data_IF_859577022601
#
_entry.id   IF_859577022601
#
_cell.length_a   1.000
_cell.length_b   1.000
_cell.length_c   1.000
_cell.angle_alpha   90.00
_cell.angle_beta   90.00
_cell.angle_gamma   90.00
#
_symmetry.space_group_name_H-M   'P 1'
#
loop_
_entity.id
_entity.type
_entity.pdbx_description
1 polymer ?
#
# COMPACT_ATOMS: atom_id res chain seq x y z
N UNK A 1 19.90 2.52 2.76
CA UNK A 1 19.48 2.08 1.10
C UNK A 1 18.53 2.78 0.72
N UNK A 2 18.80 3.19 -0.52
CA UNK A 2 17.88 4.01 -1.43
C UNK A 2 16.57 3.22 -1.83
N UNK A 3 15.34 3.30 -2.52
CA UNK A 3 13.76 2.85 -3.01
C UNK A 3 14.39 2.32 -4.38
N UNK A 4 15.07 3.26 -4.75
CA UNK A 4 15.59 2.29 -6.06
C UNK A 4 15.99 0.83 -6.33
N UNK A 5 17.23 0.92 -5.39
CA UNK A 5 18.08 -0.50 -5.15
C UNK A 5 17.12 -1.44 -4.38
N UNK A 6 16.08 -1.40 -3.56
CA UNK A 6 15.41 -1.92 -2.56
C UNK A 6 14.67 -2.88 -4.11
N UNK A 7 14.06 -2.24 -4.90
CA UNK A 7 13.24 -1.88 -6.06
C UNK A 7 14.27 -3.47 -6.99
N UNK A 8 15.07 -2.59 -7.48
CA UNK A 8 16.20 -3.57 -8.68
C UNK A 8 16.69 -5.18 -7.67
N UNK A 9 16.72 -4.60 -6.47
CA UNK A 9 17.17 -6.50 -5.74
C UNK A 9 16.20 -7.19 -5.37
N UNK A 10 14.53 -6.64 -5.32
CA UNK A 10 13.19 -7.24 -5.15
C UNK A 10 13.37 -8.14 -6.56
N UNK A 11 13.36 -7.29 -7.72
CA UNK A 11 13.19 -7.73 -9.17
C UNK A 11 14.29 -8.79 -9.84
N UNK A 12 15.10 -8.58 -8.91
CA UNK A 12 16.45 -9.46 -10.06
C UNK A 12 16.64 -10.92 -8.90
N UNK A 13 16.86 -10.91 -7.23
CA UNK A 13 17.16 -11.44 -6.72
C UNK A 13 16.63 -12.61 -6.09
N UNK A 14 15.11 -11.99 -5.99
CA UNK A 14 13.93 -12.54 -5.15
C UNK A 14 13.07 -13.29 -5.90
N UNK A 15 12.80 -14.42 -5.73
CA UNK A 15 11.79 -15.31 -6.49
C UNK A 15 10.60 -15.62 -5.64
N UNK A 16 10.07 -14.73 -4.79
CA UNK A 16 8.68 -14.88 -4.18
C UNK A 16 7.90 -13.77 -4.47
N UNK A 17 7.08 -13.79 -4.41
CA UNK A 17 5.88 -12.35 -4.71
C UNK A 17 6.27 -11.16 -3.29
N UNK A 18 6.35 -9.96 -4.36
CA UNK A 18 7.11 -8.74 -3.32
C UNK A 18 6.39 -7.42 -3.78
N UNK A 19 5.88 -6.28 -2.61
CA UNK A 19 5.58 -4.95 -2.66
C UNK A 19 6.12 -4.61 -2.13
N UNK A 20 6.26 -3.26 -2.65
CA UNK A 20 7.02 -2.17 -2.20
C UNK A 20 6.06 -1.29 -2.21
N UNK A 21 5.78 -0.49 -1.34
CA UNK A 21 4.87 0.70 -1.39
C UNK A 21 5.78 1.95 -0.92
N UNK A 22 5.21 3.33 -1.65
CA UNK A 22 5.42 4.41 -1.35
C UNK A 22 4.51 5.51 -1.66
N UNK A 23 4.57 6.42 -0.52
CA UNK A 23 3.67 7.64 -1.26
C UNK A 23 3.92 8.30 -2.50
N UNK A 24 2.95 8.71 -3.25
CA UNK A 24 3.21 9.15 -5.05
C UNK A 24 4.13 10.32 -4.73
N UNK A 25 5.14 10.32 -5.60
CA UNK A 25 5.95 11.66 -5.53
C UNK A 25 5.53 12.61 -6.52
N UNK A 26 6.34 13.53 -6.16
CA UNK A 26 5.66 15.06 -6.89
C UNK A 26 6.72 14.79 -8.00
N UNK A 27 7.53 13.85 -8.23
CA UNK A 27 8.27 13.48 -9.59
C UNK A 27 7.83 12.70 -10.40
N UNK A 28 8.46 12.32 -11.46
CA UNK A 28 7.67 11.05 -12.46
C UNK A 28 8.94 9.51 -11.71
N UNK A 29 8.88 8.65 -11.37
CA UNK A 29 9.74 7.69 -10.84
C UNK A 29 10.24 7.19 -12.16
N UNK A 30 11.79 6.87 -11.81
CA UNK A 30 12.26 5.91 -13.10
C UNK A 30 11.93 4.28 -12.93
N UNK A 31 11.18 4.25 -12.14
CA UNK A 31 10.93 2.90 -12.59
C UNK A 31 9.29 2.66 -12.32
N UNK A 32 8.74 2.33 -12.99
CA UNK A 32 6.94 2.45 -13.18
C UNK A 32 6.58 1.98 -12.22
N UNK A 33 6.04 2.47 -11.46
CA UNK A 33 4.93 1.48 -10.09
C UNK A 33 3.60 1.55 -10.60
N UNK A 34 2.45 0.65 -9.95
CA UNK A 34 1.40 0.70 -10.50
C UNK A 34 0.32 1.75 -9.52
N UNK A 35 -0.27 2.36 -9.66
CA UNK A 35 -1.05 3.65 -8.77
C UNK A 35 -2.02 2.83 -8.07
N UNK A 36 -2.48 3.18 -6.69
CA UNK A 36 -3.71 2.81 -5.78
C UNK A 36 -3.91 4.05 -5.30
N UNK A 37 -5.18 4.87 -5.28
CA UNK A 37 -5.34 5.76 -4.04
C UNK A 37 -3.77 6.74 -4.28
N UNK A 38 -3.20 6.91 -3.24
CA UNK A 38 -2.34 8.01 -2.64
C UNK A 38 -1.19 7.59 -2.97
N UNK A 39 -0.69 6.12 -2.73
CA UNK A 39 0.26 5.55 -3.38
C UNK A 39 0.80 5.00 -4.34
N UNK A 40 1.96 4.98 -4.47
CA UNK A 40 3.04 3.51 -5.53
C UNK A 40 3.36 2.40 -5.28
N UNK A 41 3.19 1.43 -5.67
CA UNK A 41 3.61 0.29 -5.75
C UNK A 41 4.26 -0.22 -6.84
N UNK A 42 5.53 -0.91 -6.31
CA UNK A 42 5.94 -2.30 -7.27
C UNK A 42 6.40 -3.33 -6.62
N UNK A 43 5.21 -3.84 -7.82
CA UNK A 43 4.89 -5.47 -7.29
C UNK A 43 5.36 -6.16 -8.42
N UNK A 44 5.73 -7.95 -8.24
CA UNK A 44 5.68 -8.46 -9.58
C UNK A 44 4.35 -9.59 -10.06
N UNK A 45 3.34 -8.86 -9.50
CA UNK A 45 1.65 -9.08 -9.64
C UNK A 45 0.68 -8.37 -9.87
N UNK A 46 -0.07 -7.98 -10.38
CA UNK A 46 -1.05 -6.53 -10.59
C UNK A 46 -1.74 -6.67 -9.26
N UNK A 47 -2.27 -5.35 -9.11
CA UNK A 47 -2.36 -4.92 -7.71
C UNK A 47 -3.86 -4.63 -8.28
N UNK A 48 -5.17 -4.58 -7.56
CA UNK A 48 -6.20 -4.00 -8.19
C UNK A 48 -6.78 -2.34 -7.89
N UNK A 49 -7.03 -2.18 -8.61
CA UNK A 49 -7.14 -0.18 -8.81
C UNK A 49 -8.04 -0.35 -7.79
N UNK A 50 -7.42 0.71 -6.20
CA UNK A 50 -8.69 0.89 -5.41
C UNK A 50 -8.73 2.46 -4.99
N UNK A 51 -9.95 2.95 -4.93
CA UNK A 51 -10.04 3.92 -5.03
C UNK A 51 -9.76 4.63 -2.95
N UNK A 52 -8.95 5.32 -3.09
CA UNK A 52 -8.57 5.53 -1.84
C UNK A 52 -10.23 6.31 -0.92
N UNK A 53 -10.50 5.96 0.15
CA UNK A 53 -11.68 6.15 1.11
C UNK A 53 -11.41 7.56 1.78
N UNK A 54 -9.85 7.60 2.22
CA UNK A 54 -9.80 8.84 2.80
C UNK A 54 -9.26 9.80 2.00
N UNK A 55 -9.59 10.54 1.59
CA UNK A 55 -8.94 11.95 0.91
C UNK A 55 -8.15 12.82 1.82
N UNK A 56 -6.95 13.31 1.31
CA UNK A 56 -6.07 14.49 1.93
C UNK A 56 -6.84 15.26 2.78
N UNK A 57 -7.81 15.99 2.20
CA UNK A 57 -8.38 16.68 3.26
C UNK A 57 -9.18 16.16 4.78
N UNK A 58 -9.73 14.80 4.76
CA UNK A 58 -9.83 14.39 6.06
C UNK A 58 -8.82 14.08 7.25
N UNK A 59 -7.58 14.56 6.35
CA UNK A 59 -5.78 14.72 7.01
C UNK A 59 -5.63 15.55 7.47
N UNK A 60 -5.96 16.64 6.77
CA UNK A 60 -5.06 18.15 7.17
C UNK A 60 -6.34 18.94 7.38
N UNK A 61 -6.33 19.20 8.53
CA UNK A 61 -7.04 19.67 9.99
C UNK A 61 -6.31 21.35 9.35
N UNK A 62 -6.21 22.16 8.01
CA UNK A 62 -6.43 23.47 8.45
C UNK A 62 -7.06 24.78 8.15
N UNK A 63 -8.53 24.44 7.78
CA UNK A 63 -9.40 24.97 7.57
C UNK A 63 -11.12 24.46 8.40
N UNK A 64 -11.05 24.12 9.90
CA UNK A 64 -12.78 23.85 10.28
C UNK A 64 -13.51 22.98 9.79
N UNK A 65 -12.56 21.40 9.14
CA UNK A 65 -13.22 19.93 9.48
C UNK A 65 -12.87 19.11 8.87
N UNK A 66 -11.41 18.88 9.54
CA UNK A 66 -11.17 17.98 9.11
C UNK A 66 -10.80 16.88 10.00
N UNK A 67 -11.66 15.71 9.96
CA UNK A 67 -12.13 14.97 10.84
C UNK A 67 -11.05 14.04 11.20
N UNK A 68 -10.26 14.43 12.00
CA UNK A 68 -8.73 13.14 12.72
C UNK A 68 -9.98 12.05 13.20
N UNK A 69 -10.77 12.27 14.00
CA UNK A 69 -11.55 11.14 14.40
C UNK A 69 -12.08 9.90 13.10
N UNK A 70 -12.89 10.30 12.21
CA UNK A 70 -13.11 10.05 11.04
C UNK A 70 -12.32 8.87 9.87
N UNK A 71 -11.06 9.49 9.92
CA UNK A 71 -9.42 9.03 9.37
C UNK A 71 -9.07 8.10 10.04
N UNK A 72 -9.18 8.21 11.78
CA UNK A 72 -8.84 7.53 12.49
C UNK A 72 -9.86 5.40 12.55
N UNK A 73 -10.91 5.98 12.30
CA UNK A 73 -11.96 5.08 12.63
C UNK A 73 -11.72 4.59 11.20
N UNK A 74 -11.81 5.31 9.78
CA UNK A 74 -11.64 4.29 8.60
C UNK A 74 -10.02 3.83 8.55
N UNK A 75 -9.29 4.07 9.28
CA UNK A 75 -7.75 2.98 9.06
C UNK A 75 -7.98 2.07 10.51
N UNK A 76 -8.81 2.30 11.34
CA UNK A 76 -9.01 1.02 12.23
C UNK A 76 -7.79 0.70 13.20
N UNK A 77 -7.08 1.82 13.58
CA UNK A 77 -6.05 2.11 13.86
C UNK A 77 -6.18 2.96 14.89
N UNK A 78 -5.86 2.57 16.45
CA UNK A 78 -5.73 3.26 18.04
C UNK A 78 -4.13 3.36 18.12
N UNK A 79 -3.43 4.90 17.98
CA UNK A 79 -1.95 4.89 18.03
C UNK A 79 -2.05 5.67 19.58
N UNK A 80 -3.21 5.60 20.31
CA UNK A 80 -3.06 6.33 21.83
C UNK A 80 -2.52 5.38 22.66
N UNK A 81 -2.37 4.13 22.20
CA UNK A 81 -1.22 3.51 23.62
C UNK A 81 -0.11 3.76 23.57
N UNK A 82 0.50 3.99 21.75
CA UNK A 82 2.32 4.08 21.66
C UNK A 82 2.73 5.82 21.95
N UNK A 83 4.01 5.58 22.69
CA UNK A 83 4.85 6.83 22.51
C UNK A 83 5.46 6.83 21.57
N UNK A 84 4.86 7.93 20.79
CA UNK A 84 5.64 7.95 19.26
C UNK A 84 5.34 9.74 19.12
N UNK A 85 6.94 10.25 18.45
CA UNK A 85 6.88 11.51 18.06
C UNK A 85 5.75 11.07 16.74
N UNK A 86 4.88 12.42 16.57
CA UNK A 86 4.10 13.06 15.39
C UNK A 86 3.86 11.88 15.01
N UNK A 87 2.59 11.48 15.48
CA UNK A 87 1.70 10.13 15.29
C UNK A 87 0.44 10.45 14.56
N UNK A 88 0.45 12.17 13.47
CA UNK A 88 -0.30 12.63 13.18
C UNK A 88 0.63 12.16 11.41
N UNK A 89 1.72 12.04 11.45
CA UNK A 89 2.82 11.67 10.32
C UNK A 89 2.34 10.73 9.69
N UNK A 90 2.54 9.34 10.69
CA UNK A 90 2.21 7.85 10.61
C UNK A 90 0.94 7.87 9.94
N UNK A 91 -0.59 8.02 10.91
CA UNK A 91 -1.55 8.28 10.17
C UNK A 91 -1.63 8.76 8.59
N UNK A 92 -1.36 9.89 8.13
CA UNK A 92 -0.89 10.30 6.96
C UNK A 92 0.14 9.35 5.94
N UNK A 93 0.66 8.30 6.51
CA UNK A 93 1.19 7.63 5.75
C UNK A 93 0.82 6.41 5.50
N UNK A 94 -0.05 6.21 6.39
CA UNK A 94 -0.61 4.56 6.25
C UNK A 94 -1.53 4.28 5.24
N UNK A 95 -1.24 3.31 4.22
CA UNK A 95 -2.10 2.58 3.30
C UNK A 95 -3.51 2.46 4.08
N UNK A 96 -4.60 2.75 3.38
CA UNK A 96 -5.84 2.40 3.36
C UNK A 96 -6.20 0.95 3.74
N UNK A 97 -6.41 0.24 5.10
CA UNK A 97 -6.62 -0.99 5.20
C UNK A 97 -7.44 -1.97 4.06
N UNK A 98 -8.48 -1.44 3.19
CA UNK A 98 -9.05 -2.16 2.04
C UNK A 98 -7.94 -2.65 1.15
N UNK A 99 -7.39 -1.55 0.77
CA UNK A 99 -5.95 -1.33 -0.21
C UNK A 99 -4.75 -2.49 0.15
N UNK A 100 -4.62 -2.18 1.69
CA UNK A 100 -3.81 -3.37 2.45
C UNK A 100 -4.34 -5.16 1.78
N UNK A 101 -5.15 -5.28 2.35
CA UNK A 101 -6.27 -6.52 2.19
C UNK A 101 -6.46 -7.12 1.24
N UNK A 102 -7.06 -5.42 -0.38
CA UNK A 102 -6.61 -6.51 -1.57
C UNK A 102 -5.74 -6.88 -1.98
N UNK A 103 -4.89 -6.26 -1.47
CA UNK A 103 -3.01 -6.76 -1.87
C UNK A 103 -2.81 -7.98 -1.55
N UNK A 104 -3.16 -8.24 -0.22
CA UNK A 104 -2.66 -9.28 0.36
C UNK A 104 -3.74 -10.47 0.03
N UNK A 105 -4.99 -10.72 -0.14
CA UNK A 105 -6.09 -11.21 -0.77
C UNK A 105 -5.65 -11.57 -2.03
N UNK A 106 -4.80 -10.91 -3.49
CA UNK A 106 -4.47 -11.42 -4.46
C UNK A 106 -2.79 -11.95 -4.50
N UNK A 107 -2.49 -11.84 -3.53
CA UNK A 107 -1.16 -12.99 -2.69
C UNK A 107 -2.01 -14.18 -2.70
N UNK A 108 -2.94 -14.62 -1.89
CA UNK A 108 -3.15 -15.31 -1.46
C UNK A 108 -4.07 -16.40 -2.59
N UNK A 109 -4.76 -15.58 -3.19
CA UNK A 109 -5.50 -16.53 -4.53
C UNK A 109 -4.39 -17.02 -5.43
N UNK A 110 -2.97 -16.29 -5.76
CA UNK A 110 -2.31 -16.23 -6.75
C UNK A 110 -1.31 -17.69 -6.23
N UNK A 111 -1.40 -18.03 -4.79
CA UNK A 111 -0.77 -18.75 -3.99
C UNK A 111 -1.41 -20.05 -3.98
N UNK A 112 -2.46 -20.02 -4.30
CA UNK A 112 -3.95 -20.93 -4.14
C UNK A 112 -4.14 -21.65 -5.26
N UNK A 113 -3.40 -21.01 -6.30
CA UNK A 113 -3.89 -20.99 -7.95
C UNK A 113 -2.67 -22.05 -8.65
N UNK A 114 -1.24 -21.74 -7.69
CA UNK A 114 0.02 -22.56 -7.64
C UNK A 114 0.04 -23.74 -6.92
N UNK A 115 -0.75 -23.88 -5.91
CA UNK A 115 -1.06 -25.40 -5.49
C UNK A 115 -1.89 -26.43 -6.31
N UNK A 116 -2.44 -25.44 -7.15
CA UNK A 116 -3.49 -26.36 -7.86
C UNK A 116 -3.10 -26.93 -8.93
N UNK A 117 -2.61 -28.08 -8.62
CA UNK A 117 -1.37 -29.08 -9.96
C UNK A 117 -2.24 -29.07 -10.91
N UNK A 118 -1.77 -28.20 -12.08
CA UNK A 118 -2.67 -28.41 -13.56
C UNK A 118 -2.63 -29.86 -13.61
N UNK A 119 -3.63 -30.66 -14.00
CA UNK A 119 -3.72 -31.63 -14.15
C UNK A 119 -3.57 -31.54 -16.29
N UNK A 120 -3.13 -32.17 -16.19
CA UNK A 120 -2.60 -32.06 -17.77
C UNK A 120 -3.45 -31.61 -18.93
N UNK A 121 -3.42 -30.66 -19.18
CA UNK A 121 -4.81 -30.16 -20.32
C UNK A 121 -4.37 -29.99 -21.61
N UNK A 122 -4.36 -31.18 -22.66
CA UNK A 122 -3.87 -31.76 -23.69
C UNK A 122 -3.06 -32.47 -23.89
#
# INVERSE_FOLDING_TARGET
MTLYQEIILLQKFFKGKYCIENVKPYYEPLIKPQASGRHYFWANFQIPPLVNRIKHQDMNGTNGGGNKQKAKQLLGFDLSKYDCPKKEKLLRNCVDPLIGKAILDKVLEIESHNQIKQGVLF
#
